data_IF_704626823374
#
_entry.id   IF_704626823374
#
_cell.length_a   1.000
_cell.length_b   1.000
_cell.length_c   1.000
_cell.angle_alpha   90.00
_cell.angle_beta   90.00
_cell.angle_gamma   90.00
#
_symmetry.space_group_name_H-M   'P 1'
#
loop_
_entity.id
_entity.type
_entity.pdbx_description
1 polymer ?
#
# COMPACT_ATOMS: atom_id res chain seq x y z
N UNK A 1 2.07 0.85 -21.21
CA UNK A 1 1.82 1.71 -20.26
C UNK A 1 2.58 1.86 -18.81
N UNK A 2 3.15 3.14 -18.62
CA UNK A 2 4.51 3.32 -17.92
C UNK A 2 3.94 3.28 -16.50
N UNK A 3 4.44 2.56 -15.40
CA UNK A 3 3.91 2.28 -14.17
C UNK A 3 4.20 4.18 -13.12
N UNK A 4 4.91 4.84 -14.22
CA UNK A 4 5.15 6.26 -13.60
C UNK A 4 3.86 6.93 -13.96
N UNK A 5 3.30 6.78 -15.35
CA UNK A 5 2.29 7.53 -16.09
C UNK A 5 0.87 6.15 -15.68
N UNK A 6 0.18 6.08 -14.97
CA UNK A 6 -0.63 5.90 -14.92
C UNK A 6 -1.57 6.93 -15.21
N UNK A 7 -2.32 7.03 -16.50
CA UNK A 7 -3.14 8.25 -16.81
C UNK A 7 -4.51 8.59 -16.16
N UNK A 8 -4.59 7.31 -15.15
CA UNK A 8 -5.53 7.53 -13.70
C UNK A 8 -5.10 7.87 -12.64
N UNK A 9 -3.79 8.06 -12.59
CA UNK A 9 -3.03 7.98 -11.06
C UNK A 9 -2.97 9.34 -10.55
N UNK A 10 -3.21 9.56 -9.61
CA UNK A 10 -3.53 10.64 -8.95
C UNK A 10 -2.25 10.97 -8.18
N UNK A 11 -0.90 11.03 -8.77
CA UNK A 11 -0.26 12.43 -8.42
C UNK A 11 -0.20 13.35 -7.67
N UNK A 12 0.40 13.59 -6.65
CA UNK A 12 0.37 15.49 -5.92
C UNK A 12 0.99 16.20 -7.69
N UNK A 13 2.07 15.68 -7.78
CA UNK A 13 2.56 16.50 -8.64
C UNK A 13 1.13 16.61 -10.17
N UNK A 14 0.47 16.24 -10.79
CA UNK A 14 -0.82 16.08 -11.60
C UNK A 14 -1.68 16.96 -10.81
N UNK A 15 -2.25 16.80 -9.61
CA UNK A 15 -2.87 17.39 -8.99
C UNK A 15 -2.80 19.22 -9.21
N UNK A 16 -1.35 19.30 -8.30
CA UNK A 16 -0.67 20.89 -8.81
C UNK A 16 -1.03 21.21 -10.10
N UNK A 17 -0.14 21.03 -11.18
CA UNK A 17 -0.58 20.77 -12.38
C UNK A 17 -1.86 21.22 -12.96
N UNK A 18 -2.79 20.73 -12.68
CA UNK A 18 -3.95 20.91 -13.32
C UNK A 18 -4.64 21.59 -12.29
N UNK A 19 -4.30 22.26 -11.30
CA UNK A 19 -4.68 23.43 -10.87
C UNK A 19 -4.41 25.07 -10.71
N UNK A 20 -3.23 24.96 -12.01
CA UNK A 20 -2.37 25.95 -12.46
C UNK A 20 -1.18 26.30 -11.41
N UNK A 21 -1.23 25.69 -9.91
CA UNK A 21 -0.24 25.85 -9.47
C UNK A 21 1.43 25.77 -9.84
N UNK A 22 1.86 24.65 -10.72
CA UNK A 22 3.03 24.17 -11.10
C UNK A 22 3.05 24.53 -12.44
N UNK A 23 3.91 25.05 -13.08
CA UNK A 23 4.50 25.42 -14.54
C UNK A 23 5.25 23.95 -14.86
N UNK A 24 6.24 23.76 -13.98
CA UNK A 24 7.64 23.15 -14.30
C UNK A 24 7.00 22.11 -13.36
N UNK A 25 6.92 20.43 -14.06
CA UNK A 25 6.50 19.36 -13.49
C UNK A 25 7.40 18.15 -13.20
N UNK A 26 9.09 18.54 -13.87
CA UNK A 26 10.35 17.57 -13.84
C UNK A 26 10.85 16.89 -12.89
N UNK A 27 10.68 17.88 -11.67
CA UNK A 27 10.91 17.38 -10.61
C UNK A 27 10.60 16.84 -9.64
N UNK A 28 8.93 17.14 -9.90
CA UNK A 28 8.19 16.36 -9.19
C UNK A 28 7.66 15.24 -9.68
N UNK A 29 8.17 15.27 -10.95
CA UNK A 29 7.63 14.02 -11.52
C UNK A 29 8.86 12.90 -11.28
N UNK A 30 9.97 13.53 -11.21
CA UNK A 30 11.03 12.59 -10.47
C UNK A 30 11.25 11.88 -9.25
N UNK A 31 10.20 12.39 -8.53
CA UNK A 31 10.01 12.51 -6.97
C UNK A 31 9.00 11.48 -6.79
N UNK A 32 8.18 11.60 -7.57
CA UNK A 32 6.76 11.27 -7.79
C UNK A 32 7.25 9.40 -7.60
N UNK A 33 7.87 9.86 -9.04
CA UNK A 33 8.47 8.05 -9.38
C UNK A 33 9.41 7.37 -8.91
N UNK A 34 10.29 8.18 -8.28
CA UNK A 34 11.53 7.43 -7.24
C UNK A 34 10.26 6.93 -5.95
N UNK A 35 9.31 7.95 -5.60
CA UNK A 35 8.49 7.20 -4.44
C UNK A 35 7.89 6.20 -4.94
N UNK A 36 7.46 6.01 -6.05
CA UNK A 36 6.58 5.08 -6.55
C UNK A 36 6.99 3.89 -6.70
N UNK A 37 8.52 3.86 -7.16
CA UNK A 37 9.01 2.62 -7.08
C UNK A 37 9.23 1.90 -6.37
N UNK A 38 9.36 1.90 -5.02
CA UNK A 38 8.86 1.11 -3.70
C UNK A 38 8.08 1.42 -2.94
N UNK A 39 7.17 2.20 -3.11
CA UNK A 39 6.36 2.38 -1.56
C UNK A 39 5.46 1.16 -1.90
N UNK A 40 4.63 1.45 -2.83
CA UNK A 40 3.69 0.22 -2.94
C UNK A 40 4.10 -1.06 -2.46
N UNK A 41 5.52 -1.64 -3.37
CA UNK A 41 5.72 -2.57 -2.92
C UNK A 41 6.62 -2.93 -1.73
N UNK A 42 6.74 -2.04 -1.07
CA UNK A 42 7.20 -1.81 0.58
C UNK A 42 5.64 -2.61 1.80
N UNK A 43 4.45 -1.38 1.18
CA UNK A 43 3.59 -2.10 1.74
C UNK A 43 2.90 -3.53 1.67
N UNK A 44 2.96 -4.10 0.39
CA UNK A 44 3.09 -5.45 0.31
C UNK A 44 4.31 -6.44 0.90
N UNK A 45 5.80 -5.65 0.85
CA UNK A 45 6.43 -6.66 1.88
C UNK A 45 6.04 -6.56 3.46
N UNK A 46 5.71 -5.26 3.77
CA UNK A 46 5.35 -5.27 5.55
C UNK A 46 4.22 -6.23 5.64
N UNK A 47 3.43 -6.64 4.74
CA UNK A 47 2.31 -7.43 5.00
C UNK A 47 2.88 -8.85 5.04
N UNK A 48 3.42 -9.25 4.05
CA UNK A 48 4.22 -10.16 4.26
C UNK A 48 4.73 -10.67 5.40
N UNK A 49 5.41 -9.75 6.12
CA UNK A 49 6.49 -9.95 7.37
C UNK A 49 5.32 -10.55 8.30
N UNK A 50 4.17 -10.52 8.46
CA UNK A 50 2.98 -11.08 9.59
C UNK A 50 2.03 -11.94 9.09
N UNK A 51 1.87 -12.23 7.57
CA UNK A 51 1.23 -13.27 7.65
C UNK A 51 1.25 -14.61 8.22
N UNK A 52 2.40 -15.45 8.06
CA UNK A 52 2.77 -16.40 8.55
C UNK A 52 2.19 -16.42 9.92
N UNK A 53 2.33 -15.65 10.47
CA UNK A 53 2.53 -16.00 12.39
C UNK A 53 1.02 -15.66 12.39
N UNK A 54 0.28 -14.37 11.32
CA UNK A 54 -1.13 -14.13 11.40
C UNK A 54 -2.16 -15.73 11.54
N UNK A 55 -1.39 -16.20 10.14
CA UNK A 55 -2.20 -17.61 9.26
C UNK A 55 -2.11 -19.14 10.57
N UNK A 56 -1.01 -18.96 11.16
CA UNK A 56 -0.77 -19.67 12.22
C UNK A 56 -1.26 -19.71 13.06
N UNK A 57 -1.10 -18.50 14.21
CA UNK A 57 -2.31 -18.49 15.51
C UNK A 57 -3.97 -18.55 15.37
N UNK A 58 -4.44 -17.74 13.45
CA UNK A 58 -5.58 -17.97 13.90
C UNK A 58 -6.04 -18.95 13.32
N UNK A 59 -5.23 -19.64 12.03
CA UNK A 59 -5.48 -20.96 11.23
C UNK A 59 -6.52 -20.51 10.22
N UNK A 60 -6.55 -20.79 8.58
CA UNK A 60 -7.15 -20.54 8.05
C UNK A 60 -8.62 -20.07 7.56
N UNK A 61 -9.19 -20.42 8.15
CA UNK A 61 -10.98 -20.02 8.38
C UNK A 61 -11.01 -18.77 9.08
N UNK A 62 -10.42 -18.30 10.28
CA UNK A 62 -10.17 -16.92 10.74
C UNK A 62 -9.46 -16.20 10.46
N UNK A 63 -8.39 -16.70 9.82
CA UNK A 63 -7.52 -15.50 9.16
C UNK A 63 -8.22 -14.84 8.02
N UNK A 64 -8.69 -15.69 7.33
CA UNK A 64 -9.86 -15.13 6.21
C UNK A 64 -10.78 -14.39 7.08
N UNK A 65 -11.59 -14.22 7.61
CA UNK A 65 -12.66 -13.75 8.01
C UNK A 65 -11.93 -12.26 8.88
N UNK A 66 -10.56 -12.39 9.34
CA UNK A 66 -10.24 -11.07 10.13
C UNK A 66 -9.50 -10.17 8.49
N UNK A 67 -9.36 -11.20 7.31
CA UNK A 67 -9.39 -10.01 6.50
C UNK A 67 -10.40 -9.43 5.81
N UNK A 68 -11.28 -9.87 5.78
CA UNK A 68 -12.57 -9.53 5.20
C UNK A 68 -12.97 -8.66 6.10
N UNK A 69 -12.91 -8.82 7.42
CA UNK A 69 -13.20 -7.67 8.20
C UNK A 69 -12.18 -6.17 8.62
N UNK A 70 -10.74 -6.09 8.58
CA UNK A 70 -9.45 -5.32 8.27
C UNK A 70 -9.20 -4.83 7.04
N UNK A 71 -9.67 -5.44 5.88
CA UNK A 71 -9.37 -5.07 4.68
C UNK A 71 -10.63 -5.09 3.50
N UNK A 72 -11.18 -5.63 3.25
CA UNK A 72 -12.85 -5.98 2.69
C UNK A 72 -13.65 -5.02 2.89
N UNK A 73 -13.75 -4.93 4.10
CA UNK A 73 -14.89 -4.16 4.48
C UNK A 73 -14.28 -2.65 4.65
N UNK A 74 -13.00 -2.24 4.59
CA UNK A 74 -12.81 -0.69 4.50
C UNK A 74 -12.65 -0.46 2.98
N UNK A 75 -11.99 -1.73 2.31
CA UNK A 75 -12.21 -1.32 1.12
C UNK A 75 -12.97 -0.73 0.26
N UNK A 76 -14.11 -2.03 0.71
CA UNK A 76 -15.56 -1.76 0.09
C UNK A 76 -16.19 -0.18 0.61
N UNK A 77 -16.47 0.17 2.07
CA UNK A 77 -16.75 0.86 2.39
C UNK A 77 -16.36 2.53 1.58
N UNK A 78 -15.02 2.61 2.09
CA UNK A 78 -14.58 3.79 1.45
C UNK A 78 -13.99 3.71 -0.06
N UNK A 79 -13.97 3.08 -0.99
CA UNK A 79 -14.42 3.30 -2.11
C UNK A 79 -15.99 3.74 -2.75
N UNK A 80 -17.17 3.70 -2.07
CA UNK A 80 -17.99 4.15 -2.27
C UNK A 80 -17.93 5.47 -1.93
N UNK A 81 -17.64 5.99 -0.70
CA UNK A 81 -18.11 6.97 0.19
C UNK A 81 -16.64 8.10 -0.78
N UNK A 82 -15.51 7.80 -1.35
CA UNK A 82 -14.56 8.37 -2.35
C UNK A 82 -15.72 8.67 -3.35
N UNK A 83 -15.81 7.91 -4.09
CA UNK A 83 -16.62 7.92 -5.30
C UNK A 83 -17.86 8.65 -5.48
N UNK A 84 -18.62 8.20 -4.53
CA UNK A 84 -19.78 9.19 -4.31
C UNK A 84 -19.03 10.87 -3.68
N UNK A 85 -18.35 11.06 -3.17
CA UNK A 85 -18.12 12.46 -2.95
C UNK A 85 -17.34 12.61 -4.15
N UNK A 86 -16.79 12.35 -4.86
CA UNK A 86 -16.09 12.70 -6.31
C UNK A 86 -17.31 12.54 -7.76
N UNK A 87 -18.33 11.70 -7.51
CA UNK A 87 -19.23 12.55 -7.94
C UNK A 87 -20.14 13.20 -7.70
N UNK A 88 -20.36 13.66 -6.60
CA UNK A 88 -21.33 14.86 -6.55
C UNK A 88 -20.26 16.40 -6.34
N UNK A 89 -18.91 16.10 -6.21
CA UNK A 89 -18.27 17.25 -6.50
C UNK A 89 -17.42 17.48 -7.89
N UNK A 90 -18.05 16.49 -9.03
CA UNK A 90 -17.84 16.47 -10.36
C UNK A 90 -17.23 17.69 -10.81
N UNK A 91 -17.92 18.93 -11.08
CA UNK A 91 -17.74 19.93 -10.73
C UNK A 91 -16.32 20.66 -10.43
N UNK A 92 -16.39 20.14 -9.36
CA UNK A 92 -14.71 20.54 -8.81
C UNK A 92 -13.49 19.96 -8.94
N UNK A 93 -13.89 18.29 -9.30
CA UNK A 93 -12.74 17.64 -9.80
C UNK A 93 -12.52 17.80 -11.18
N UNK A 94 -11.47 16.85 -11.35
CA UNK A 94 -10.71 17.19 -12.55
C UNK A 94 -10.94 15.69 -13.36
N UNK A 95 -11.90 14.85 -13.34
CA UNK A 95 -12.69 14.12 -13.42
C UNK A 95 -14.12 13.64 -13.54
N UNK A 96 -14.54 12.74 -14.71
CA UNK A 96 -15.92 12.61 -15.03
C UNK A 96 -16.44 11.29 -14.07
N UNK A 97 -16.96 11.44 -12.93
CA UNK A 97 -16.66 9.93 -12.75
C UNK A 97 -18.37 9.59 -12.87
N UNK A 98 -19.00 8.40 -13.41
CA UNK A 98 -20.08 7.96 -13.49
C UNK A 98 -20.62 6.82 -12.19
N UNK A 99 -21.29 7.13 -11.71
CA UNK A 99 -22.26 6.18 -11.04
C UNK A 99 -22.18 4.67 -11.26
N UNK A 100 -21.68 4.17 -12.30
CA UNK A 100 -21.75 2.93 -12.80
C UNK A 100 -20.47 2.73 -12.78
N UNK A 101 -19.02 3.51 -12.22
CA UNK A 101 -17.89 3.54 -12.03
C UNK A 101 -17.71 3.21 -10.67
N UNK A 102 -18.94 3.67 -9.35
CA UNK A 102 -18.55 3.69 -8.38
C UNK A 102 -18.78 1.94 -8.11
N UNK A 103 -19.65 1.79 -8.77
CA UNK A 103 -20.38 0.33 -8.04
C UNK A 103 -19.39 -0.91 -8.78
N UNK A 104 -18.65 -0.78 -9.59
CA UNK A 104 -18.06 -1.40 -10.27
C UNK A 104 -16.66 -2.30 -9.57
N UNK A 105 -16.53 -2.09 -8.52
CA UNK A 105 -15.62 -2.48 -7.21
C UNK A 105 -14.57 -3.45 -7.68
N UNK A 106 -15.83 -4.65 -7.59
CA UNK A 106 -14.84 -6.08 -7.48
C UNK A 106 -14.22 -6.16 -8.92
N UNK A 107 -14.46 -5.65 -10.44
CA UNK A 107 -13.70 -5.64 -11.08
C UNK A 107 -12.53 -4.57 -11.58
N UNK A 108 -13.08 -3.51 -11.07
CA UNK A 108 -12.24 -2.12 -11.62
C UNK A 108 -11.91 -0.88 -9.85
N UNK A 109 -11.01 -1.12 -9.45
CA UNK A 109 -10.55 -0.98 -7.93
C UNK A 109 -10.26 0.06 -8.63
N UNK A 110 -10.86 1.41 -7.01
CA UNK A 110 -10.72 2.61 -7.74
C UNK A 110 -9.55 3.39 -7.12
N UNK A 111 -9.16 4.61 -7.57
CA UNK A 111 -8.22 5.60 -7.10
C UNK A 111 -6.96 4.61 -6.50
N UNK A 112 -6.56 5.05 -4.60
CA UNK A 112 -5.66 4.29 -4.00
C UNK A 112 -6.17 3.02 -3.76
N UNK A 113 -7.61 2.64 -3.70
CA UNK A 113 -7.65 0.83 -3.09
C UNK A 113 -7.72 -0.01 -3.80
N UNK A 114 -6.84 0.17 -5.39
CA UNK A 114 -6.42 -1.19 -5.97
C UNK A 114 -5.51 -1.77 -4.86
N UNK A 115 -4.74 -0.75 -4.09
CA UNK A 115 -3.78 -1.69 -3.09
C UNK A 115 -4.86 -2.54 -1.85
N UNK A 116 -5.75 -2.10 -1.37
CA UNK A 116 -6.52 -3.04 -0.38
C UNK A 116 -6.85 -4.24 -1.09
N UNK A 117 -7.68 -4.15 -2.35
CA UNK A 117 -8.18 -5.07 -3.12
C UNK A 117 -6.89 -6.12 -3.65
N UNK A 118 -6.03 -5.62 -4.52
CA UNK A 118 -5.11 -6.57 -4.48
C UNK A 118 -4.46 -7.42 -2.98
N UNK A 119 -3.97 -6.62 -2.01
CA UNK A 119 -3.69 -7.08 -0.69
C UNK A 119 -4.13 -7.81 -0.14
N UNK A 120 -6.19 -8.17 -0.41
CA UNK A 120 -6.80 -9.12 -0.31
C UNK A 120 -6.96 -10.23 -0.56
N UNK A 121 -6.87 -10.24 -2.43
CA UNK A 121 -6.72 -11.34 -3.17
C UNK A 121 -5.60 -12.20 -2.59
N UNK A 122 -4.02 -11.71 -2.85
CA UNK A 122 -3.18 -12.03 -2.41
C UNK A 122 -3.06 -13.04 -1.33
N UNK A 123 -3.63 -12.38 -0.02
CA UNK A 123 -3.35 -13.20 1.43
C UNK A 123 -4.88 -13.77 1.09
N UNK A 124 -5.61 -14.50 0.75
CA UNK A 124 -6.41 -15.74 0.15
C UNK A 124 -5.52 -16.50 -0.45
N UNK A 125 -4.79 -16.18 -1.63
CA UNK A 125 -4.05 -17.32 -2.58
C UNK A 125 -2.85 -17.45 -1.61
N UNK A 126 -1.93 -16.65 -0.87
CA UNK A 126 -0.98 -17.16 -0.39
C UNK A 126 -1.59 -18.00 1.32
N UNK A 127 -2.42 -17.24 1.52
CA UNK A 127 -2.90 -18.58 3.24
C UNK A 127 -3.52 -19.78 2.28
N UNK A 128 -3.84 -20.01 1.33
CA UNK A 128 -4.64 -21.48 0.65
C UNK A 128 -3.37 -22.15 0.29
N UNK A 129 -2.54 -21.78 -0.26
CA UNK A 129 -1.05 -22.40 -0.51
C UNK A 129 -0.17 -22.76 0.79
N UNK A 130 -0.17 -22.04 1.76
CA UNK A 130 0.33 -22.00 2.91
C UNK A 130 -0.26 -23.13 3.89
N UNK A 131 -1.42 -22.79 3.03
CA UNK A 131 -2.88 -24.06 3.99
C UNK A 131 -2.54 -25.73 4.01
N UNK A 132 -2.36 -25.45 2.86
CA UNK A 132 -2.81 -26.89 1.11
C UNK A 132 -1.01 -27.57 2.01
N UNK A 133 0.18 -26.87 2.36
CA UNK A 133 1.25 -27.82 2.60
C UNK A 133 1.01 -28.42 3.76
N UNK A 134 0.16 -28.01 4.85
CA UNK A 134 -0.01 -28.86 5.87
C UNK A 134 -0.80 -29.93 5.30
N UNK A 135 -1.74 -30.21 4.52
CA UNK A 135 -2.18 -31.75 4.21
C UNK A 135 -1.38 -32.44 3.47
N UNK A 136 -0.56 -31.61 2.56
CA UNK A 136 0.44 -32.42 1.91
C UNK A 136 1.28 -32.76 2.55
N UNK A 137 1.60 -32.25 3.97
CA UNK A 137 3.29 -32.74 4.89
C UNK A 137 4.57 -32.35 4.01
N UNK A 138 4.04 -31.01 2.98
CA UNK A 138 4.75 -30.59 2.45
C UNK A 138 6.44 -30.20 3.06
N UNK A 139 7.64 -29.79 2.44
CA UNK A 139 8.43 -28.92 4.10
C UNK A 139 7.97 -27.29 3.54
N UNK A 140 8.02 -26.71 4.14
CA UNK A 140 7.90 -25.32 4.30
C UNK A 140 8.66 -24.43 3.44
N UNK A 141 9.79 -24.86 3.99
CA UNK A 141 10.97 -23.91 2.73
C UNK A 141 10.83 -24.65 1.68
N UNK A 142 10.42 -25.27 1.46
CA UNK A 142 10.42 -26.25 -0.44
C UNK A 142 9.36 -25.04 -0.83
N UNK A 143 7.82 -25.16 -0.24
CA UNK A 143 6.65 -24.02 -0.47
C UNK A 143 7.06 -23.06 -0.55
N UNK A 144 7.78 -22.21 0.26
CA UNK A 144 8.22 -20.74 0.70
C UNK A 144 9.05 -20.46 -0.82
N UNK A 145 10.20 -21.35 -1.10
CA UNK A 145 11.27 -21.05 -2.03
C UNK A 145 10.18 -21.27 -3.29
N UNK A 146 9.58 -22.11 -3.52
CA UNK A 146 8.79 -22.82 -4.89
C UNK A 146 7.62 -21.40 -5.21
N UNK A 147 7.05 -20.83 -4.25
CA UNK A 147 6.04 -19.67 -4.35
C UNK A 147 6.89 -18.84 -4.89
N UNK A 148 7.81 -17.97 -4.06
CA UNK A 148 8.83 -17.44 -4.19
C UNK A 148 9.10 -17.27 -5.69
N UNK A 149 10.05 -18.06 -6.17
CA UNK A 149 10.48 -18.32 -7.62
C UNK A 149 9.46 -18.66 -8.76
N UNK A 150 8.07 -18.93 -8.29
CA UNK A 150 7.09 -19.18 -9.11
C UNK A 150 6.50 -17.44 -9.60
N UNK A 151 6.00 -16.98 -8.28
CA UNK A 151 6.10 -15.50 -8.36
C UNK A 151 7.02 -14.68 -9.13
N UNK A 152 8.11 -14.62 -8.95
CA UNK A 152 9.16 -13.71 -9.76
C UNK A 152 9.42 -14.30 -11.32
N UNK A 153 8.31 -15.84 -11.92
CA UNK A 153 8.64 -16.16 -12.71
C UNK A 153 7.45 -15.84 -13.59
N UNK A 154 6.24 -15.63 -13.09
CA UNK A 154 4.83 -15.09 -13.66
C UNK A 154 4.94 -13.37 -13.54
N UNK A 155 5.51 -12.85 -12.41
CA UNK A 155 6.11 -11.16 -12.92
C UNK A 155 6.49 -11.04 -14.03
N UNK A 156 7.41 -11.89 -14.52
CA UNK A 156 8.14 -11.63 -15.31
C UNK A 156 7.82 -11.66 -16.77
N UNK A 157 7.13 -13.14 -16.64
CA UNK A 157 6.55 -13.99 -18.20
C UNK A 157 5.00 -12.54 -18.10
N UNK A 158 4.31 -11.92 -17.39
CA UNK A 158 2.83 -11.60 -17.76
C UNK A 158 2.58 -10.22 -17.47
N UNK A 159 3.32 -9.90 -16.70
CA UNK A 159 3.43 -8.44 -16.19
C UNK A 159 2.93 -7.63 -17.21
N UNK A 160 3.33 -7.83 -18.67
CA UNK A 160 2.82 -6.86 -19.88
C UNK A 160 1.77 -7.45 -20.84
N UNK A 161 0.95 -8.52 -20.31
CA UNK A 161 0.34 -9.62 -20.72
C UNK A 161 -1.40 -9.08 -20.36
N UNK A 162 -1.52 -9.15 -18.98
CA UNK A 162 -2.68 -8.94 -18.36
C UNK A 162 -3.44 -7.30 -17.86
N UNK A 163 -2.75 -6.46 -18.38
CA UNK A 163 -2.97 -4.75 -17.94
C UNK A 163 -4.68 -4.43 -17.64
N UNK A 164 -5.44 -5.66 -17.98
CA UNK A 164 -6.91 -4.89 -17.44
C UNK A 164 -7.43 -6.09 -16.95
N UNK A 165 -6.66 -6.84 -16.45
CA UNK A 165 -7.59 -8.31 -15.78
C UNK A 165 -7.19 -8.03 -14.04
N UNK A 166 -8.10 -8.59 -13.66
CA UNK A 166 -7.99 -8.81 -11.82
C UNK A 166 -6.84 -9.43 -11.57
N UNK A 167 -6.23 -10.77 -12.44
CA UNK A 167 -5.37 -11.48 -11.70
C UNK A 167 -4.16 -10.46 -11.88
N UNK A 168 -3.91 -9.81 -12.76
CA UNK A 168 -2.53 -8.54 -12.87
C UNK A 168 -2.32 -7.77 -11.62
N UNK A 169 -3.69 -8.02 -10.58
CA UNK A 169 -3.07 -7.64 -9.26
C UNK A 169 -2.61 -8.47 -8.26
N UNK A 170 -2.75 -9.90 -8.45
CA UNK A 170 -1.75 -10.74 -7.84
C UNK A 170 -0.70 -10.77 -8.76
N UNK A 171 -0.62 -11.37 -9.87
CA UNK A 171 0.63 -11.07 -10.63
C UNK A 171 1.61 -10.40 -10.41
N UNK A 172 1.61 -8.94 -10.41
CA UNK A 172 2.15 -7.99 -9.60
C UNK A 172 3.12 -7.51 -8.20
N UNK A 173 2.30 -8.30 -7.43
CA UNK A 173 1.97 -7.80 -5.87
C UNK A 173 2.25 -9.33 -5.37
N UNK A 174 2.43 -10.29 -5.86
CA UNK A 174 2.29 -11.32 -4.62
C UNK A 174 4.02 -12.00 -4.32
N UNK A 175 4.76 -11.85 -5.40
CA UNK A 175 6.27 -11.73 -5.25
C UNK A 175 7.25 -10.75 -4.26
N UNK A 176 6.13 -9.37 -3.58
CA UNK A 176 6.67 -8.48 -2.93
C UNK A 176 6.18 -9.13 -1.47
N UNK A 177 4.72 -9.31 -1.34
CA UNK A 177 4.40 -10.35 -0.23
C UNK A 177 5.17 -11.86 0.43
N UNK A 178 5.49 -12.44 -0.79
CA UNK A 178 6.42 -12.91 -0.67
C UNK A 178 7.66 -13.11 -0.09
N UNK A 179 8.39 -12.42 -0.95
CA UNK A 179 9.73 -11.45 -0.23
C UNK A 179 9.57 -11.09 1.58
N UNK A 180 8.29 -10.49 1.75
CA UNK A 180 8.33 -10.38 3.03
C UNK A 180 8.49 -11.55 3.66
N UNK A 181 7.70 -12.20 3.71
CA UNK A 181 7.62 -13.98 4.16
C UNK A 181 8.83 -14.58 4.04
N UNK A 182 9.74 -14.06 3.26
CA UNK A 182 10.87 -15.30 3.17
C UNK A 182 11.58 -14.04 4.01
N UNK A 183 11.83 -13.34 4.55
CA UNK A 183 12.23 -12.19 4.99
C UNK A 183 11.75 -12.54 6.42
N UNK A 184 11.10 -12.41 6.76
CA UNK A 184 10.63 -13.21 8.12
C UNK A 184 10.74 -14.56 8.57
N UNK A 185 10.80 -15.54 7.73
CA UNK A 185 10.89 -16.40 7.86
C UNK A 185 12.54 -16.98 8.51
N UNK A 186 13.19 -16.31 7.12
CA UNK A 186 15.07 -16.45 7.46
C UNK A 186 15.40 -15.66 8.22
N UNK A 187 14.70 -15.18 9.05
CA UNK A 187 14.86 -14.12 10.30
C UNK A 187 16.37 -13.33 9.29
N UNK A 188 15.75 -12.31 8.76
CA UNK A 188 17.06 -11.34 7.98
C UNK A 188 17.09 -10.03 8.66
N UNK A 189 16.25 -9.91 9.66
CA UNK A 189 16.24 -8.91 10.72
C UNK A 189 17.47 -8.76 11.11
N UNK A 190 17.94 -10.29 11.79
CA UNK A 190 18.91 -10.38 12.33
C UNK A 190 20.10 -10.43 11.85
N UNK A 191 20.26 -10.85 10.51
CA UNK A 191 21.16 -10.71 9.71
C UNK A 191 21.43 -9.33 9.02
N UNK A 192 20.62 -8.50 9.24
CA UNK A 192 21.10 -7.53 8.65
C UNK A 192 21.38 -6.57 9.61
N UNK A 193 20.76 -6.63 10.96
CA UNK A 193 21.46 -6.11 12.54
C UNK A 193 23.00 -6.41 12.77
N UNK A 194 23.55 -7.65 12.72
CA UNK A 194 24.92 -8.05 12.85
C UNK A 194 26.04 -7.53 11.74
N UNK A 195 25.37 -6.68 10.70
CA UNK A 195 26.54 -6.33 9.35
C UNK A 195 25.56 -4.92 8.76
N UNK A 196 24.78 -4.12 9.42
CA UNK A 196 23.87 -3.19 9.06
C UNK A 196 24.77 -1.83 8.08
N UNK A 197 26.32 -2.14 8.29
CA UNK A 197 26.99 -1.02 7.44
C UNK A 197 27.01 -1.75 5.94
N UNK A 198 27.33 -3.18 6.05
CA UNK A 198 27.77 -3.86 4.54
C UNK A 198 25.87 -3.82 3.92
N UNK A 199 25.04 -4.40 4.83
CA UNK A 199 23.60 -4.06 3.97
C UNK A 199 22.90 -2.64 3.61
N UNK A 200 23.98 -1.66 4.75
CA UNK A 200 23.26 -0.45 3.81
C UNK A 200 24.10 0.36 2.82
N UNK A 201 25.12 -0.24 2.89
CA UNK A 201 25.76 0.26 1.93
C UNK A 201 25.52 -0.23 0.01
N UNK A 202 25.21 -1.54 0.65
CA UNK A 202 24.43 -2.41 -0.30
C UNK A 202 23.05 -2.30 -1.15
N UNK A 203 22.46 -1.41 -0.21
CA UNK A 203 21.64 -1.49 -0.65
C UNK A 203 21.04 0.79 -1.13
N UNK A 204 22.13 1.10 -0.61
CA UNK A 204 22.42 2.90 -0.60
C UNK A 204 22.94 2.96 -1.98
N UNK A 205 23.86 1.97 -2.17
CA UNK A 205 24.82 2.52 -3.85
C UNK A 205 23.37 2.06 -5.02
N UNK A 206 23.45 1.08 -4.94
CA UNK A 206 22.27 0.42 -6.07
C UNK A 206 21.34 1.33 -6.43
N UNK A 207 20.43 2.12 -5.07
CA UNK A 207 19.39 3.08 -5.02
C UNK A 207 19.79 5.06 -5.52
N UNK A 208 21.15 4.99 -5.27
CA UNK A 208 21.78 6.30 -5.65
C UNK A 208 21.84 5.83 -7.17
N UNK A 209 22.37 4.69 -8.23
CA UNK A 209 21.70 4.62 -9.34
C UNK A 209 20.28 4.47 -10.07
N UNK A 210 19.20 3.55 -9.21
CA UNK A 210 17.96 3.70 -9.40
C UNK A 210 17.78 5.72 -9.31
N UNK A 211 17.85 6.28 -8.66
CA UNK A 211 17.52 7.64 -8.58
C UNK A 211 18.46 8.34 -9.80
N UNK A 212 19.48 8.26 -10.18
CA UNK A 212 20.05 8.69 -11.16
C UNK A 212 19.26 8.03 -12.70
N UNK A 213 18.91 6.94 -12.65
CA UNK A 213 18.29 6.27 -14.01
C UNK A 213 17.04 6.78 -14.07
N UNK A 214 15.92 6.81 -13.06
CA UNK A 214 14.86 7.34 -12.67
C UNK A 214 14.23 9.05 -13.34
N UNK A 215 15.76 9.47 -12.96
CA UNK A 215 16.01 10.83 -13.22
C UNK A 215 16.00 11.32 -14.72
N UNK A 216 16.79 10.31 -15.85
CA UNK A 216 17.69 10.47 -16.91
C UNK A 216 16.35 10.12 -18.08
N UNK A 217 15.36 8.92 -17.06
CA UNK A 217 14.50 8.23 -17.87
C UNK A 217 12.73 8.49 -17.30
N UNK A 218 12.49 9.62 -16.84
CA UNK A 218 11.25 9.79 -16.10
C UNK A 218 9.99 9.01 -17.00
N UNK A 219 9.94 8.99 -18.26
CA UNK A 219 9.10 8.31 -18.66
C UNK A 219 8.94 7.10 -19.19
N UNK A 220 10.00 6.39 -19.02
CA UNK A 220 9.94 5.24 -19.81
C UNK A 220 9.96 3.59 -19.21
N UNK A 221 10.30 3.70 -17.80
CA UNK A 221 10.23 1.87 -17.70
C UNK A 221 9.05 1.60 -17.28
N UNK A 222 8.42 0.40 -17.72
CA UNK A 222 7.33 -0.74 -18.26
C UNK A 222 7.80 -1.44 -16.37
N UNK A 223 6.52 -2.39 -16.76
CA UNK A 223 6.80 -3.89 -15.44
C UNK A 223 7.86 -4.32 -16.83
N UNK A 224 9.04 -4.58 -15.98
CA UNK A 224 10.15 -5.15 -16.17
C UNK A 224 11.09 -5.44 -15.18
N UNK A 225 11.93 -6.26 -15.65
CA UNK A 225 13.27 -7.00 -14.75
C UNK A 225 13.77 -5.60 -13.93
N UNK A 226 13.67 -4.61 -14.66
CA UNK A 226 14.65 -3.11 -13.71
C UNK A 226 13.31 -2.99 -12.80
N UNK A 227 11.92 -2.83 -13.26
CA UNK A 227 10.66 -2.39 -12.11
C UNK A 227 11.12 -3.21 -10.74
N UNK A 228 11.00 -4.67 -10.94
CA UNK A 228 11.58 -5.54 -9.91
C UNK A 228 12.83 -5.07 -9.05
N UNK A 229 13.61 -5.09 -9.63
CA UNK A 229 14.79 -5.28 -9.34
C UNK A 229 14.42 -3.17 -8.00
N UNK A 230 14.44 -2.25 -8.78
CA UNK A 230 14.23 -0.80 -8.17
C UNK A 230 13.29 -0.82 -6.86
N UNK A 231 12.32 -1.84 -7.01
CA UNK A 231 11.35 -2.33 -5.95
C UNK A 231 12.20 -2.55 -4.69
N UNK A 232 12.85 -3.79 -4.82
CA UNK A 232 13.29 -4.36 -4.09
C UNK A 232 14.61 -3.72 -3.30
N UNK A 233 15.20 -3.17 -4.25
CA UNK A 233 16.29 -2.36 -3.70
C UNK A 233 15.92 -1.18 -3.02
N UNK A 234 14.74 -0.37 -2.95
CA UNK A 234 13.78 1.10 -2.02
C UNK A 234 13.49 0.08 -1.44
N UNK A 235 12.65 -1.04 -1.21
CA UNK A 235 12.02 -1.72 0.11
C UNK A 235 13.41 -2.31 0.98
N UNK A 236 14.32 -2.71 0.26
CA UNK A 236 15.57 -2.71 1.16
C UNK A 236 16.20 -1.59 2.09
N UNK A 237 16.69 -0.48 1.42
CA UNK A 237 17.00 0.99 1.78
C UNK A 237 16.28 1.33 3.08
N UNK A 238 14.75 1.21 3.01
CA UNK A 238 13.69 1.44 3.99
C UNK A 238 14.12 0.41 4.91
N UNK A 239 13.92 -0.73 5.13
CA UNK A 239 14.03 -1.75 6.02
C UNK A 239 15.31 -1.46 7.11
N UNK A 240 16.28 -1.31 6.09
CA UNK A 240 18.15 -1.21 6.78
C UNK A 240 17.91 0.18 7.35
N UNK A 241 17.63 1.26 6.75
CA UNK A 241 17.41 2.38 7.89
C UNK A 241 16.13 2.23 8.93
N UNK A 242 15.41 1.30 8.65
CA UNK A 242 14.39 1.32 10.18
C UNK A 242 14.73 0.36 11.13
N UNK A 243 15.54 -0.65 10.80
CA UNK A 243 16.90 -0.95 11.70
C UNK A 243 17.66 -0.51 11.92
N UNK A 244 18.53 0.18 11.11
CA UNK A 244 19.57 1.56 11.75
C UNK A 244 18.59 2.77 13.23
N UNK A 245 17.70 3.08 12.35
CA UNK A 245 16.60 3.92 13.54
C UNK A 245 16.29 3.15 14.93
N UNK A 246 16.23 1.66 14.89
CA UNK A 246 15.63 0.89 16.00
C UNK A 246 16.75 1.09 16.77
N UNK A 247 18.58 1.23 16.53
CA UNK A 247 19.60 1.04 17.46
C UNK A 247 19.43 2.38 18.29
N UNK A 248 18.90 3.61 17.34
CA UNK A 248 19.18 4.95 18.28
C UNK A 248 18.37 5.48 19.07
N UNK A 249 18.96 5.93 20.47
CA UNK A 249 18.18 5.93 21.67
C UNK A 249 17.45 7.01 21.94
N UNK A 250 16.64 7.05 20.38
CA UNK A 250 15.58 8.53 20.30
C UNK A 250 14.25 8.37 20.73
N UNK A 251 13.90 7.82 21.69
CA UNK A 251 12.49 7.36 22.02
C UNK A 251 11.49 8.73 21.73
N UNK A 252 11.38 9.80 21.37
CA UNK A 252 10.68 10.75 20.64
C UNK A 252 10.77 10.22 19.16
N UNK A 253 11.25 10.19 18.18
CA UNK A 253 11.15 9.81 17.07
C UNK A 253 10.49 8.47 17.12
N UNK A 254 10.86 7.43 17.58
CA UNK A 254 10.54 5.85 17.63
C UNK A 254 8.67 5.99 18.08
N UNK A 255 8.64 6.55 19.06
CA UNK A 255 6.91 6.58 19.26
C UNK A 255 6.03 7.89 18.57
N UNK A 256 6.93 8.67 18.15
CA UNK A 256 6.27 9.22 17.06
C UNK A 256 6.14 8.12 15.81
N UNK A 257 6.78 7.60 15.14
CA UNK A 257 6.46 6.59 14.11
C UNK A 257 5.71 5.50 14.57
N UNK A 258 6.13 5.14 16.01
CA UNK A 258 4.88 3.93 15.82
C UNK A 258 2.98 4.26 16.32
N UNK A 259 3.32 5.65 16.40
CA UNK A 259 1.96 6.40 16.26
C UNK A 259 1.96 6.67 15.03
N UNK A 260 2.00 7.12 14.24
CA UNK A 260 1.86 7.07 12.77
C UNK A 260 1.41 5.69 12.35
N UNK A 261 2.38 5.08 12.79
CA UNK A 261 2.20 3.43 12.03
C UNK A 261 0.75 2.77 12.72
N UNK A 262 0.04 3.49 14.09
CA UNK A 262 -1.05 2.45 14.35
C UNK A 262 -1.96 3.10 13.78
N UNK A 263 -2.12 4.52 12.95
CA UNK A 263 -3.19 4.81 12.47
C UNK A 263 -2.68 5.13 10.49
N UNK A 264 -1.85 4.55 10.45
CA UNK A 264 -1.58 3.89 8.70
C UNK A 264 -2.55 3.78 7.99
N UNK A 265 -3.65 2.62 8.45
CA UNK A 265 -5.04 2.53 7.64
C UNK A 265 -5.97 3.54 7.56
N UNK A 266 -5.90 4.37 8.65
CA UNK A 266 -7.02 5.63 8.88
C UNK A 266 -6.27 6.79 7.98
N UNK A 267 -5.49 6.81 7.75
CA UNK A 267 -4.17 8.16 6.99
C UNK A 267 -4.38 7.26 5.49
N UNK A 268 -4.14 6.16 5.40
CA UNK A 268 -4.04 5.54 3.82
C UNK A 268 -5.74 5.64 2.86
N UNK A 269 -6.71 5.09 3.78
CA UNK A 269 -7.96 5.85 3.30
C UNK A 269 -8.40 7.15 3.28
N UNK A 270 -8.18 7.93 4.24
CA UNK A 270 -8.74 9.40 3.92
C UNK A 270 -7.42 10.50 3.10
N UNK A 271 -5.95 10.11 3.14
CA UNK A 271 -5.19 11.27 2.72
C UNK A 271 -5.37 11.75 1.17
N UNK A 272 -6.27 10.98 0.34
CA UNK A 272 -6.38 11.89 -0.73
C UNK A 272 -7.51 12.63 -0.75
N UNK A 273 -8.45 11.83 0.24
CA UNK A 273 -9.69 12.87 -0.25
C UNK A 273 -9.32 14.37 0.41
N UNK A 274 -9.22 14.09 1.72
CA UNK A 274 -8.11 15.10 2.53
C UNK A 274 -7.27 16.41 1.87
N UNK A 275 -6.60 15.80 0.69
CA UNK A 275 -5.46 16.71 0.08
C UNK A 275 -6.35 17.30 -1.10
N UNK A 276 -7.15 16.44 -1.55
CA UNK A 276 -7.84 16.86 -2.52
C UNK A 276 -8.80 18.53 -2.42
N UNK A 277 -9.45 18.08 -0.81
CA UNK A 277 -10.05 18.68 -0.22
C UNK A 277 -9.80 20.35 0.07
N UNK A 278 -8.39 20.11 0.70
CA UNK A 278 -7.30 21.55 1.02
C UNK A 278 -7.00 21.90 -0.43
N UNK A 279 -6.64 21.34 -1.43
CA UNK A 279 -6.05 21.51 -2.77
C UNK A 279 -7.52 22.70 -3.35
N UNK A 280 -8.39 23.00 -3.19
CA UNK A 280 -9.93 23.16 -4.08
C UNK A 280 -10.24 24.02 -2.83
N UNK A 281 -10.29 24.13 -1.41
CA UNK A 281 -10.58 24.60 -0.45
C UNK A 281 -9.31 26.22 -1.01
N UNK A 282 -8.28 25.96 -0.80
CA UNK A 282 -6.98 26.85 -1.29
C UNK A 282 -7.31 27.50 -2.64
N UNK A 283 -6.66 26.52 -3.74
CA UNK A 283 -7.15 27.39 -4.49
C UNK A 283 -8.36 28.02 -5.41
N UNK A 284 -9.35 27.48 -5.12
CA UNK A 284 -11.03 27.77 -5.28
C UNK A 284 -11.62 28.99 -4.53
N UNK A 285 -11.73 29.06 -3.35
CA UNK A 285 -12.00 29.99 -2.08
C UNK A 285 -11.19 30.47 -1.94
N UNK A 286 -9.96 30.24 -1.21
CA UNK A 286 -8.89 31.69 -0.69
C UNK A 286 -7.95 32.28 -2.21
N UNK A 287 -7.81 31.53 -3.25
CA UNK A 287 -7.15 32.11 -4.81
C UNK A 287 -6.00 32.19 -4.14
N UNK A 288 -5.42 30.87 -2.75
CA UNK A 288 -3.60 30.84 -2.61
C UNK A 288 -3.45 29.91 -3.80
N UNK A 289 -1.80 30.02 -4.33
CA UNK A 289 -1.66 29.54 -5.16
C UNK A 289 0.16 28.92 -4.87
N UNK A 290 0.32 29.08 -3.89
CA UNK A 290 2.10 29.16 -3.46
C UNK A 290 1.92 27.73 -2.83
N UNK A 291 2.60 27.08 -3.98
CA UNK A 291 3.63 25.77 -3.95
C UNK A 291 3.70 25.26 -2.53
N UNK A 292 4.31 25.67 -1.90
CA UNK A 292 4.84 25.48 -0.63
C UNK A 292 3.89 25.00 0.66
N UNK A 293 2.85 26.59 0.57
CA UNK A 293 1.73 26.44 1.42
C UNK A 293 0.67 25.24 0.77
N UNK A 294 0.30 24.61 -0.33
CA UNK A 294 -0.47 23.40 -0.50
C UNK A 294 0.12 22.00 -0.19
N UNK A 295 1.48 22.04 -0.48
CA UNK A 295 2.43 20.53 0.02
C UNK A 295 2.19 20.44 2.04
N UNK A 296 2.22 21.65 2.35
CA UNK A 296 2.48 21.92 4.22
C UNK A 296 1.46 21.49 4.29
N UNK A 297 0.53 21.82 4.18
CA UNK A 297 -1.12 21.91 4.61
C UNK A 297 -1.92 20.43 3.87
N UNK A 298 -1.14 20.49 2.88
CA UNK A 298 -1.68 19.24 2.23
C UNK A 298 -1.45 17.44 2.81
N UNK A 299 0.26 17.92 3.27
CA UNK A 299 0.63 16.81 4.15
C UNK A 299 0.16 16.82 5.87
N UNK A 300 0.55 18.07 6.49
CA UNK A 300 -0.20 18.00 7.84
C UNK A 300 -1.62 17.90 7.74
N UNK A 301 -2.84 18.48 7.40
CA UNK A 301 -4.01 17.52 7.43
C UNK A 301 -3.95 16.41 6.44
N UNK A 302 -3.63 15.88 5.58
CA UNK A 302 -3.71 14.40 5.15
C UNK A 302 -3.15 13.44 6.06
N UNK A 303 -2.57 13.99 7.23
CA UNK A 303 -2.43 13.10 8.13
C UNK A 303 -2.95 13.28 9.76
N UNK A 304 -3.53 14.79 10.30
CA UNK A 304 -3.52 14.88 11.15
C UNK A 304 -5.48 14.89 11.02
N UNK A 305 -6.57 14.72 10.06
CA UNK A 305 -7.58 14.82 10.09
C UNK A 305 -8.05 13.08 9.93
N UNK A 306 -7.40 12.22 8.98
CA UNK A 306 -7.51 11.45 9.09
C UNK A 306 -7.62 10.05 10.85
N UNK A 307 -6.63 10.60 11.18
CA UNK A 307 -6.78 10.40 12.96
C UNK A 307 -7.85 11.27 13.90
N UNK A 308 -7.67 12.59 13.88
CA UNK A 308 -9.11 13.04 14.56
C UNK A 308 -11.00 12.37 13.58
N UNK A 309 -10.59 11.93 12.89
CA UNK A 309 -11.68 10.91 12.27
C UNK A 309 -11.94 10.00 12.65
N UNK A 310 -11.49 9.63 12.49
CA UNK A 310 -11.21 7.93 13.55
C UNK A 310 -11.16 7.93 14.79
N UNK A 311 -10.49 8.69 15.32
CA UNK A 311 -10.74 8.91 16.76
C UNK A 311 -12.45 9.41 17.48
N UNK A 312 -12.66 10.29 16.37
CA UNK A 312 -14.04 10.46 16.45
C UNK A 312 -15.01 9.64 15.90
N UNK A 313 -15.06 8.92 15.04
CA UNK A 313 -16.27 7.74 14.63
C UNK A 313 -15.93 6.35 15.65
N UNK A 314 -14.85 6.38 16.35
CA UNK A 314 -14.49 5.54 17.68
C UNK A 314 -15.20 5.71 18.66
N UNK A 315 -15.49 6.96 18.78
CA UNK A 315 -15.95 7.42 19.87
C UNK A 315 -17.72 7.33 19.99
N UNK A 316 -17.86 7.50 18.68
CA UNK A 316 -19.43 7.00 18.72
C UNK A 316 -19.45 5.95 18.23
N UNK A 317 -19.04 5.05 18.29
CA UNK A 317 -19.14 3.43 17.93
C UNK A 317 -19.50 3.00 16.77
N UNK A 318 -19.03 3.93 15.52
CA UNK A 318 -19.24 3.87 14.39
C UNK A 318 -17.99 3.00 13.56
N UNK A 319 -17.85 1.76 13.05
CA UNK A 319 -17.00 1.09 12.73
C UNK A 319 -16.69 1.42 11.13
N UNK A 320 -16.25 2.40 10.71
CA UNK A 320 -16.09 2.93 9.45
C UNK A 320 -14.52 2.35 8.60
N UNK A 321 -13.70 1.75 9.75
CA UNK A 321 -12.38 1.50 9.66
C UNK A 321 -12.04 -0.29 9.12
N UNK A 322 -12.97 -0.57 10.28
CA UNK A 322 -12.77 -2.29 10.16
C UNK A 322 -13.80 -2.83 11.19
N UNK A 323 -14.58 -3.66 10.65
CA UNK A 323 -15.81 -4.36 11.58
C UNK A 323 -15.35 -4.83 12.90
N UNK A 324 -15.58 -4.32 13.95
CA UNK A 324 -15.02 -5.02 15.07
C UNK A 324 -16.41 -5.38 16.39
N UNK A 325 -16.31 -6.18 17.38
CA UNK A 325 -17.53 -6.26 17.92
C UNK A 325 -17.85 -7.25 17.86
N UNK A 326 -19.67 -7.12 17.64
CA UNK A 326 -20.90 -8.22 17.20
C UNK A 326 -20.51 -8.04 16.01
N UNK A 327 -20.33 -7.10 15.38
CA UNK A 327 -20.36 -7.58 13.66
C UNK A 327 -19.15 -7.58 12.98
N UNK A 328 -18.18 -8.14 13.64
CA UNK A 328 -16.52 -8.83 13.09
C UNK A 328 -17.48 -10.32 13.04
N UNK A 329 -17.03 -10.80 11.51
CA UNK A 329 -17.53 -12.12 11.12
C UNK A 329 -16.36 -12.86 12.05
N UNK A 330 -15.10 -12.96 12.31
CA UNK A 330 -14.31 -13.51 13.13
C UNK A 330 -15.15 -13.66 14.41
N UNK A 331 -15.65 -12.57 15.06
CA UNK A 331 -16.22 -13.15 16.24
C UNK A 331 -17.58 -13.89 16.08
N UNK A 332 -18.47 -13.77 15.34
CA UNK A 332 -19.66 -14.94 14.97
C UNK A 332 -18.92 -15.72 15.07
N UNK A 333 -18.06 -16.27 13.69
CA UNK A 333 -17.77 -17.63 14.19
C UNK A 333 -17.32 -17.92 15.10
N UNK A 334 -16.67 -17.37 16.03
CA UNK A 334 -15.91 -18.21 17.47
C UNK A 334 -16.86 -18.23 17.96
N UNK A 335 -18.06 -17.42 18.55
CA UNK A 335 -18.84 -18.23 19.29
C UNK A 335 -19.62 -19.34 18.75
N UNK A 336 -19.55 -19.40 17.41
CA UNK A 336 -20.84 -20.81 17.11
C UNK A 336 -19.96 -21.93 17.48
N UNK A 337 -18.39 -22.12 17.70
CA UNK A 337 -17.63 -22.81 18.06
C UNK A 337 -17.78 -23.38 19.72
N UNK A 338 -17.87 -22.23 19.98
CA UNK A 338 -18.01 -22.53 21.94
C UNK A 338 -19.41 -22.87 22.28
N UNK A 339 -20.47 -22.72 21.54
CA UNK A 339 -21.93 -23.35 21.76
C UNK A 339 -22.02 -24.96 21.24
N UNK A 340 -21.27 -25.34 20.31
CA UNK A 340 -21.12 -26.86 20.18
C UNK A 340 -19.89 -27.80 21.14
#
# INVERSE_FOLDING_TARGET
MTVVSNPGGRSISRGLYNSGIISDTKWFHFIDSLIYSFHMPLFFFLSGLFLMKSLQVRGLPYFIFNKVDTILYPYLIWSVIQGLTEFLLSKYTNGNVRLSDVFALLWHPRAQFWFLYSLFLNFILISLILSLKEKLKINTTIVIAFSFLFAIFIYLAFSNILDTNPLNYIVHNSVFILSGIVFSYYRLDIKIQNNIVFFATGFIVPFIFQAIYIYENVMGYKFSVLALAFSLIGTGVIVALCIAFSKLDKAFIKNLLCFLGRYSMPIYLMHVLVGSGVRIFMSKILGVYNVGIHLFLGIFLGILMPILFYKFFKKMNINLFSLSGVFSLENLFSRKRSSI
#
